data_IF_046866862958
#
_entry.id   IF_046866862958
#
_cell.length_a   1.000
_cell.length_b   1.000
_cell.length_c   1.000
_cell.angle_alpha   90.00
_cell.angle_beta   90.00
_cell.angle_gamma   90.00
#
_symmetry.space_group_name_H-M   'P 1'
#
loop_
_entity.id
_entity.type
_entity.pdbx_description
1 polymer ?
#
# COMPACT_ATOMS: atom_id res chain seq x y z
N UNK A 1 -44.13 -52.41 20.44
CA UNK A 1 -44.00 -51.63 19.32
C UNK A 1 -43.40 -50.14 19.44
N UNK A 2 -41.75 -50.28 19.27
CA UNK A 2 -40.61 -49.16 19.73
C UNK A 2 -40.63 -48.77 18.34
N UNK A 3 -41.28 -47.05 18.06
CA UNK A 3 -41.48 -46.25 17.39
C UNK A 3 -39.92 -45.45 17.58
N UNK A 4 -38.73 -45.52 16.84
CA UNK A 4 -37.13 -45.34 16.65
C UNK A 4 -37.48 -44.14 15.30
N UNK A 5 -37.47 -42.76 16.49
CA UNK A 5 -37.16 -41.49 15.78
C UNK A 5 -36.18 -41.44 15.11
N UNK A 6 -35.63 -41.35 13.94
CA UNK A 6 -34.18 -41.00 13.25
C UNK A 6 -34.25 -39.05 13.01
N UNK A 7 -33.47 -39.01 14.00
CA UNK A 7 -33.03 -37.56 13.81
C UNK A 7 -32.25 -36.96 12.84
N UNK A 8 -32.82 -36.67 11.18
CA UNK A 8 -31.47 -36.20 10.84
C UNK A 8 -31.16 -35.06 10.80
N UNK A 9 -29.97 -34.45 11.51
CA UNK A 9 -29.23 -33.32 11.86
C UNK A 9 -28.63 -33.23 10.59
N UNK A 10 -29.57 -31.91 9.87
CA UNK A 10 -28.85 -31.28 8.52
C UNK A 10 -27.97 -30.14 8.91
N UNK A 11 -26.62 -31.00 8.88
CA UNK A 11 -25.87 -29.49 9.18
C UNK A 11 -25.03 -28.83 7.64
N UNK A 12 -26.07 -27.49 8.21
CA UNK A 12 -26.11 -26.31 6.84
C UNK A 12 -24.84 -25.72 6.87
N UNK A 13 -23.19 -26.65 6.81
CA UNK A 13 -22.12 -25.44 6.13
C UNK A 13 -22.31 -24.69 5.27
N UNK A 14 -22.36 -23.48 5.76
CA UNK A 14 -22.05 -22.22 5.16
C UNK A 14 -20.79 -22.07 4.57
N UNK A 15 -21.30 -22.87 2.71
CA UNK A 15 -19.33 -22.23 2.36
C UNK A 15 -19.17 -20.41 1.96
N UNK A 16 -18.33 -20.22 3.02
CA UNK A 16 -18.01 -18.68 2.96
C UNK A 16 -16.99 -18.03 2.05
N UNK A 17 -17.55 -18.63 0.51
CA UNK A 17 -16.93 -18.67 -0.81
C UNK A 17 -15.91 -17.03 -0.64
N UNK A 18 -14.48 -16.97 -0.36
CA UNK A 18 -13.81 -16.31 -0.21
C UNK A 18 -13.43 -15.94 -2.04
N UNK A 19 -13.86 -14.87 -2.33
CA UNK A 19 -13.08 -14.45 -3.67
C UNK A 19 -12.41 -14.57 -3.96
N UNK A 20 -11.83 -15.01 -4.85
CA UNK A 20 -10.68 -15.51 -5.19
C UNK A 20 -9.71 -13.63 -5.42
N UNK A 21 -8.74 -13.43 -5.44
CA UNK A 21 -7.94 -12.21 -6.00
C UNK A 21 -7.74 -12.30 -7.41
N UNK A 22 -8.05 -11.29 -8.05
CA UNK A 22 -7.89 -11.41 -9.19
C UNK A 22 -6.74 -10.83 -9.72
N UNK A 23 -6.30 -11.18 -11.09
CA UNK A 23 -5.03 -11.03 -11.78
C UNK A 23 -4.30 -9.86 -11.36
N UNK A 24 -5.19 -8.54 -12.08
CA UNK A 24 -4.73 -7.12 -11.41
C UNK A 24 -4.81 -7.28 -9.82
N UNK A 25 -4.91 -7.77 -8.89
CA UNK A 25 -5.04 -7.10 -7.76
C UNK A 25 -3.69 -8.15 -7.00
N UNK A 26 -3.72 -9.09 -7.66
CA UNK A 26 -1.95 -10.05 -7.34
C UNK A 26 -1.01 -9.05 -7.85
N UNK A 27 -1.28 -8.75 -9.52
CA UNK A 27 0.27 -7.33 -9.99
C UNK A 27 0.18 -6.61 -8.84
N UNK A 28 -0.78 -6.03 -8.85
CA UNK A 28 -0.59 -4.54 -7.90
C UNK A 28 0.24 -5.21 -6.60
N UNK A 29 -0.22 -6.27 -5.87
CA UNK A 29 -0.07 -6.46 -4.42
C UNK A 29 1.72 -6.96 -4.41
N UNK A 30 1.32 -7.52 -5.46
CA UNK A 30 3.41 -7.89 -5.56
C UNK A 30 4.18 -6.52 -5.82
N UNK A 31 3.63 -6.03 -6.86
CA UNK A 31 4.58 -4.59 -6.85
C UNK A 31 4.89 -3.86 -5.55
N UNK A 32 3.49 -3.68 -5.25
CA UNK A 32 3.78 -3.11 -3.43
C UNK A 32 5.46 -3.62 -2.47
N UNK A 33 4.87 -5.46 -2.56
CA UNK A 33 6.01 -6.00 -1.80
C UNK A 33 7.38 -5.79 -2.59
N UNK A 34 7.71 -5.68 -3.55
CA UNK A 34 8.99 -5.81 -4.43
C UNK A 34 9.78 -4.68 -4.56
N UNK A 35 8.66 -3.30 -4.56
CA UNK A 35 9.57 -1.66 -4.02
C UNK A 35 9.63 -1.84 -2.94
N UNK A 36 8.67 -1.83 -1.70
CA UNK A 36 9.11 -2.01 -0.33
C UNK A 36 9.90 -3.27 -0.08
N UNK A 37 11.09 -3.98 -0.93
CA UNK A 37 11.87 -4.78 -0.51
C UNK A 37 13.06 -4.37 -1.46
N UNK A 38 13.14 -3.69 -2.61
CA UNK A 38 13.84 -2.71 -3.12
C UNK A 38 14.54 -1.68 -2.22
N UNK A 39 13.13 -1.48 -1.58
CA UNK A 39 13.85 -0.23 -0.98
C UNK A 39 14.69 -0.23 0.61
N UNK A 40 14.30 -1.42 1.10
CA UNK A 40 15.17 -1.85 2.24
C UNK A 40 16.87 -2.16 2.04
N UNK A 41 16.58 -2.47 0.87
CA UNK A 41 18.14 -2.94 0.04
C UNK A 41 19.13 -1.75 -0.04
N UNK A 42 18.63 -0.92 -1.02
CA UNK A 42 18.92 0.25 -1.38
C UNK A 42 18.93 1.57 -0.45
N UNK A 43 18.28 1.79 -0.24
CA UNK A 43 18.16 2.74 0.71
C UNK A 43 17.63 3.72 -0.03
N UNK A 44 16.79 3.81 -0.88
CA UNK A 44 16.11 4.75 -2.42
C UNK A 44 14.98 4.27 -3.00
N UNK A 45 13.85 4.80 -3.04
CA UNK A 45 12.44 4.70 -4.11
C UNK A 45 13.16 4.05 -5.19
N UNK A 46 12.94 2.77 -5.81
CA UNK A 46 12.81 2.28 -6.96
C UNK A 46 12.55 3.28 -8.44
N UNK A 47 13.39 3.75 -9.06
CA UNK A 47 12.69 4.87 -10.59
C UNK A 47 11.31 4.31 -10.79
N UNK A 48 11.26 4.95 -11.65
CA UNK A 48 9.98 4.99 -12.33
C UNK A 48 8.53 4.23 -11.70
N UNK A 49 8.38 4.17 -10.45
CA UNK A 49 6.89 4.19 -9.59
C UNK A 49 5.98 4.64 -10.16
N UNK A 50 6.49 6.07 -9.87
CA UNK A 50 5.54 7.47 -10.63
C UNK A 50 5.10 6.69 -12.01
N UNK A 51 4.05 7.45 -12.24
CA UNK A 51 3.14 7.45 -13.79
C UNK A 51 4.00 8.56 -14.48
N UNK A 52 3.40 8.32 -16.10
CA UNK A 52 4.59 9.51 -16.78
C UNK A 52 3.57 10.55 -16.81
N UNK A 53 2.69 10.60 -16.10
CA UNK A 53 1.95 11.98 -15.90
C UNK A 53 2.29 12.58 -14.26
N UNK A 54 3.16 11.87 -13.44
CA UNK A 54 3.03 12.35 -12.31
C UNK A 54 1.95 11.68 -11.54
N UNK A 55 2.25 11.83 -10.12
CA UNK A 55 1.55 11.48 -9.09
C UNK A 55 1.06 12.79 -8.06
N UNK A 56 -0.57 12.78 -7.91
CA UNK A 56 -0.55 13.68 -7.09
C UNK A 56 -1.01 13.07 -5.59
N UNK A 57 -0.28 13.40 -4.43
CA UNK A 57 -0.15 12.92 -3.56
C UNK A 57 -0.59 14.13 -2.00
N UNK A 58 -1.42 13.29 -0.88
CA UNK A 58 -0.98 13.99 0.31
C UNK A 58 -0.53 13.29 1.26
N UNK A 59 0.86 13.70 1.69
CA UNK A 59 1.85 12.91 2.67
C UNK A 59 1.39 12.74 4.05
N UNK A 60 1.67 12.21 4.89
CA UNK A 60 1.32 12.03 6.23
C UNK A 60 2.51 12.79 7.29
N UNK A 61 2.80 14.06 6.72
CA UNK A 61 3.45 14.87 7.55
C UNK A 61 1.94 15.97 7.56
N UNK A 62 0.73 15.34 7.11
CA UNK A 62 -0.58 16.69 7.09
C UNK A 62 -0.33 18.02 5.83
N UNK A 63 0.93 18.28 5.18
CA UNK A 63 1.06 19.37 4.14
C UNK A 63 0.22 19.33 2.76
N UNK A 64 0.68 20.54 2.11
CA UNK A 64 -0.18 20.41 1.43
C UNK A 64 -0.72 19.46 -0.32
N UNK A 65 -0.95 19.29 -0.67
CA UNK A 65 -1.23 18.72 -2.02
C UNK A 65 0.15 18.64 -2.69
N UNK A 66 1.08 17.63 -2.64
CA UNK A 66 2.17 17.37 -3.28
C UNK A 66 1.68 16.87 -5.00
N UNK A 67 2.79 17.61 -5.55
CA UNK A 67 2.91 16.52 -6.98
C UNK A 67 4.47 16.03 -7.29
N UNK A 68 4.24 14.56 -7.83
CA UNK A 68 5.45 14.19 -7.71
C UNK A 68 5.62 13.42 -9.24
N UNK A 69 7.22 13.75 -9.59
CA UNK A 69 7.37 13.46 -10.68
C UNK A 69 7.99 11.75 -10.96
N UNK A 70 7.87 10.64 -12.04
CA UNK A 70 8.34 10.10 -12.62
C UNK A 70 9.95 9.73 -12.16
N UNK A 71 10.92 11.00 -12.35
CA UNK A 71 12.12 10.71 -11.77
C UNK A 71 12.57 11.71 -10.86
N UNK A 72 11.80 11.39 -9.50
CA UNK A 72 11.98 12.11 -8.17
C UNK A 72 12.55 10.77 -7.23
N UNK A 73 13.95 11.46 -7.04
CA UNK A 73 14.55 10.70 -6.14
C UNK A 73 13.96 10.51 -4.67
N UNK A 74 14.28 9.82 -4.07
CA UNK A 74 14.04 9.67 -2.59
C UNK A 74 15.45 9.14 -1.74
N UNK A 75 16.08 9.07 -0.97
CA UNK A 75 16.82 8.39 -0.59
C UNK A 75 16.78 8.26 1.05
N UNK A 76 16.96 7.35 1.53
CA UNK A 76 17.18 7.69 3.22
C UNK A 76 18.54 7.04 3.78
N UNK A 77 18.70 7.59 5.18
CA UNK A 77 19.94 7.07 5.75
C UNK A 77 19.51 6.67 6.38
N UNK A 78 18.69 6.00 6.77
CA UNK A 78 17.45 4.50 7.30
C UNK A 78 16.42 4.19 6.87
N UNK A 79 15.90 2.85 6.46
CA UNK A 79 14.77 2.43 6.35
C UNK A 79 14.53 1.08 6.62
N UNK A 80 13.63 0.96 7.66
CA UNK A 80 12.71 -0.15 7.94
C UNK A 80 11.69 -0.21 7.90
N UNK A 81 10.97 0.39 7.08
CA UNK A 81 9.02 0.50 6.94
C UNK A 81 8.96 -0.76 6.51
N UNK A 82 7.68 -1.56 6.80
CA UNK A 82 6.65 -2.76 6.30
C UNK A 82 5.34 -2.39 5.96
N UNK A 83 5.23 -2.95 4.87
CA UNK A 83 3.69 -2.57 4.10
C UNK A 83 3.07 -3.98 4.51
N UNK A 84 1.93 -3.77 5.45
CA UNK A 84 0.84 -4.59 6.30
C UNK A 84 -0.66 -4.50 5.63
N UNK A 85 -1.09 -6.05 5.61
CA UNK A 85 -2.14 -5.92 5.36
C UNK A 85 -2.59 -5.10 3.86
N UNK A 86 -1.91 -6.00 2.90
CA UNK A 86 -2.45 -5.00 1.58
C UNK A 86 -3.61 -5.42 0.89
N UNK A 87 -4.51 -4.43 0.94
CA UNK A 87 -5.77 -5.08 0.15
C UNK A 87 -6.07 -4.53 -1.11
N UNK A 88 -6.02 -5.14 -2.44
CA UNK A 88 -6.45 -4.15 -3.81
C UNK A 88 -7.47 -4.48 -4.23
N UNK A 89 -8.28 -3.44 -4.88
CA UNK A 89 -9.43 -3.14 -5.70
C UNK A 89 -9.14 -2.97 -7.29
N UNK A 90 -9.37 -4.47 -7.90
CA UNK A 90 -9.69 -3.91 -9.02
C UNK A 90 -10.51 -2.84 -9.54
N UNK A 91 -10.52 -2.23 -10.05
CA UNK A 91 -11.33 -1.09 -10.79
C UNK A 91 -11.71 -1.33 -12.26
N UNK A 92 -10.66 -1.53 -13.04
CA UNK A 92 -10.90 -2.44 -14.38
C UNK A 92 -9.43 -2.34 -14.86
N UNK A 93 -9.18 -3.28 -15.97
CA UNK A 93 -7.86 -4.38 -16.40
C UNK A 93 -6.86 -3.18 -16.36
N UNK A 94 -6.86 -2.27 -16.09
CA UNK A 94 -5.87 -0.80 -16.34
C UNK A 94 -5.62 0.19 -14.56
N UNK A 95 -6.74 0.03 -14.06
CA UNK A 95 -6.42 0.62 -12.68
C UNK A 95 -7.24 0.03 -11.51
N UNK A 96 -6.39 0.26 -10.42
CA UNK A 96 -6.69 -0.18 -8.92
C UNK A 96 -6.13 0.47 -8.20
N UNK A 97 -7.15 0.51 -6.81
CA UNK A 97 -7.20 1.02 -5.90
C UNK A 97 -6.09 -0.05 -4.78
N UNK A 98 -5.31 0.61 -3.96
CA UNK A 98 -4.57 -0.19 -2.85
C UNK A 98 -4.82 0.40 -1.48
N UNK A 99 -4.83 -0.45 -0.84
CA UNK A 99 -5.55 -0.03 0.73
C UNK A 99 -4.61 -0.96 2.03
N UNK A 100 -3.26 -0.46 2.49
CA UNK A 100 -2.80 -0.98 3.31
C UNK A 100 -1.86 -0.38 4.60
N UNK A 101 -1.08 -0.90 5.29
CA UNK A 101 -0.53 0.02 6.13
C UNK A 101 1.18 0.01 6.00
N UNK A 102 1.72 1.15 6.90
CA UNK A 102 3.05 0.58 6.42
C UNK A 102 3.39 1.56 8.19
N UNK A 103 4.38 0.60 8.87
CA UNK A 103 4.71 0.54 10.02
C UNK A 103 6.11 0.40 10.28
N UNK A 104 7.08 1.06 11.03
CA UNK A 104 8.18 0.61 11.39
C UNK A 104 9.24 2.16 11.61
N UNK A 105 10.77 2.41 11.28
CA UNK A 105 10.93 3.44 11.24
C UNK A 105 11.77 3.50 10.37
N UNK A 106 12.14 4.68 10.06
CA UNK A 106 12.42 5.61 8.77
C UNK A 106 13.24 7.03 9.22
N UNK A 107 14.46 7.17 8.15
CA UNK A 107 15.08 8.52 8.35
C UNK A 107 15.28 8.68 6.87
N UNK A 108 14.58 9.83 6.72
CA UNK A 108 15.37 9.99 5.14
C UNK A 108 16.16 11.02 5.24
N UNK A 109 16.59 11.12 3.71
CA UNK A 109 18.62 11.48 4.28
C UNK A 109 18.66 13.20 4.94
N UNK A 110 19.51 13.04 5.53
CA UNK A 110 19.72 14.52 6.59
C UNK A 110 18.34 14.89 7.23
N UNK A 111 17.60 13.74 7.57
CA UNK A 111 16.12 14.23 8.13
C UNK A 111 16.54 13.47 9.70
N UNK A 112 15.77 14.01 10.96
CA UNK A 112 15.99 13.19 12.07
C UNK A 112 15.09 12.18 12.14
N UNK A 113 15.58 10.64 12.72
CA UNK A 113 14.74 9.41 12.22
C UNK A 113 13.58 9.68 13.52
N UNK A 114 12.54 9.09 11.99
CA UNK A 114 11.18 8.75 13.07
C UNK A 114 10.81 7.00 13.31
N UNK A 115 11.40 6.91 14.52
CA UNK A 115 11.16 5.57 15.00
C UNK A 115 9.82 4.82 15.63
N UNK A 116 8.85 5.47 15.26
CA UNK A 116 7.15 5.24 14.93
C UNK A 116 6.45 5.82 14.12
N UNK A 117 7.11 5.40 12.88
CA UNK A 117 6.26 5.78 11.94
C UNK A 117 4.78 4.48 11.73
N UNK A 118 3.46 4.75 11.60
CA UNK A 118 2.93 4.41 11.53
C UNK A 118 1.67 5.05 11.03
N UNK A 119 1.52 4.43 9.44
CA UNK A 119 0.43 5.27 8.89
C UNK A 119 -0.48 3.99 7.87
N UNK A 120 -1.37 4.20 7.66
CA UNK A 120 -2.83 4.04 6.40
C UNK A 120 -2.25 4.79 5.16
N UNK A 121 -2.43 3.87 4.61
CA UNK A 121 -2.22 4.25 3.02
C UNK A 121 -2.95 3.86 2.12
N UNK A 122 -3.41 5.27 0.96
CA UNK A 122 -4.82 4.55 -0.65
C UNK A 122 -3.53 5.40 -1.10
N UNK A 123 -3.26 4.23 -2.28
CA UNK A 123 -2.56 4.23 -3.58
C UNK A 123 -3.44 3.93 -4.98
N UNK A 124 -3.34 5.44 -5.62
CA UNK A 124 -4.42 5.06 -7.21
C UNK A 124 -2.99 4.15 -8.18
N UNK A 125 -3.30 2.93 -8.63
CA UNK A 125 -2.43 2.72 -9.60
C UNK A 125 -2.95 2.58 -11.02
N UNK A 126 -2.30 3.18 -12.09
CA UNK A 126 -2.48 2.95 -13.67
C UNK A 126 -1.82 1.89 -14.18
N UNK A 127 -1.82 1.17 -15.22
CA UNK A 127 -1.09 0.71 -16.04
C UNK A 127 -0.48 1.01 -17.28
N UNK A 128 0.35 1.40 -17.38
CA UNK A 128 1.14 2.18 -18.26
C UNK A 128 2.16 0.85 -19.29
N UNK A 129 2.47 1.18 -20.58
CA UNK A 129 3.98 0.82 -20.74
C UNK A 129 4.90 0.67 -19.71
N UNK A 130 5.94 -0.50 -18.88
CA UNK A 130 6.40 -1.18 -18.42
C UNK A 130 5.51 -1.35 -17.12
N UNK A 131 4.63 -1.29 -17.11
CA UNK A 131 3.29 -1.98 -15.89
C UNK A 131 2.74 -1.04 -14.89
N UNK A 132 2.47 -1.21 -13.93
CA UNK A 132 1.73 -0.72 -13.03
C UNK A 132 2.28 0.77 -12.42
N UNK A 133 1.78 2.07 -12.30
CA UNK A 133 2.23 3.01 -12.01
C UNK A 133 1.08 3.82 -10.94
N UNK A 134 2.02 4.86 -10.13
CA UNK A 134 1.31 5.08 -9.07
C UNK A 134 0.83 6.65 -9.65
N UNK A 135 -0.56 7.12 -9.47
CA UNK A 135 -1.14 8.22 -10.38
C UNK A 135 -1.78 8.75 -9.21
N UNK A 136 -1.96 8.50 -7.98
CA UNK A 136 -2.45 9.17 -6.81
C UNK A 136 -2.24 8.89 -5.27
N UNK A 137 -1.86 9.23 -4.50
CA UNK A 137 -1.40 8.81 -3.38
C UNK A 137 -2.13 9.37 -1.80
N UNK A 138 -2.37 8.78 -0.69
CA UNK A 138 -2.87 9.39 0.44
C UNK A 138 -2.09 8.63 1.62
N UNK A 139 -1.51 9.10 2.02
CA UNK A 139 -0.76 9.35 3.43
C UNK A 139 -1.23 9.45 4.89
N UNK A 140 -1.65 8.91 5.94
CA UNK A 140 -2.07 9.63 6.99
C UNK A 140 -1.69 8.58 8.28
N UNK A 141 -1.07 9.85 9.29
CA UNK A 141 -1.10 8.87 10.27
C UNK A 141 -2.12 7.80 11.33
N UNK A 142 -1.89 6.41 11.59
CA UNK A 142 -2.95 6.05 13.11
C UNK A 142 -2.54 6.59 13.82
N UNK A 143 -3.72 6.66 15.09
CA UNK A 143 -3.97 7.16 16.22
C UNK A 143 -2.75 6.41 16.72
N UNK A 144 -1.84 7.37 17.62
CA UNK A 144 -0.53 6.93 18.37
C UNK A 144 0.92 7.08 17.70
N UNK A 145 0.47 6.70 15.84
CA UNK A 145 1.56 6.65 15.04
C UNK A 145 2.15 7.88 14.48
N UNK A 146 3.11 8.13 14.28
CA UNK A 146 3.86 9.42 13.14
C UNK A 146 3.78 8.92 11.92
N UNK A 147 3.98 10.31 11.49
CA UNK A 147 4.10 10.38 10.20
C UNK A 147 5.42 10.91 9.18
N UNK A 148 5.45 11.14 8.08
CA UNK A 148 6.71 11.25 7.83
C UNK A 148 7.03 13.06 8.34
N UNK A 149 8.80 12.85 9.01
CA UNK A 149 9.05 14.31 9.19
C UNK A 149 9.10 15.45 8.49
N UNK A 150 9.24 14.90 6.63
CA UNK A 150 9.15 15.82 5.86
C UNK A 150 8.18 17.09 6.35
N UNK A 151 8.22 18.39 6.13
CA UNK A 151 7.54 19.13 5.53
C UNK A 151 7.40 19.53 4.21
N UNK A 152 5.94 19.11 3.74
CA UNK A 152 5.83 19.70 2.28
C UNK A 152 5.31 21.04 2.12
N UNK A 153 6.89 21.56 1.46
CA UNK A 153 7.18 23.22 1.01
C UNK A 153 6.97 23.18 -0.25
N UNK A 154 5.92 23.77 -0.46
CA UNK A 154 5.59 24.42 -1.84
C UNK A 154 6.44 25.49 -2.17
#
# INVERSE_FOLDING_TARGET
MKNTIILIAICLSAVITTKAETEVEKEVKQLILDNNAYTLKNLEFKGKTISKKGSLEFWSSGGLLQSMQQNTKREFDDYNLHSKHIKVIEINATTAVALYYVEGNVQHKGSENNANYLTRVMQVYVKEEGGWKIRAAHWSPLTGGKGTTETAVQ
#
